data_IF_210429170649
#
_entry.id   IF_210429170649
#
_cell.length_a   1.000
_cell.length_b   1.000
_cell.length_c   1.000
_cell.angle_alpha   90.00
_cell.angle_beta   90.00
_cell.angle_gamma   90.00
#
_symmetry.space_group_name_H-M   'P 1'
#
loop_
_entity.id
_entity.type
_entity.pdbx_description
1 polymer ?
#
# COMPACT_ATOMS: atom_id res chain seq x y z
N UNK A 1 -16.90 -8.81 -27.06
CA UNK A 1 -15.66 -9.22 -26.39
C UNK A 1 -15.01 -9.11 -24.69
N UNK A 2 -15.14 -9.77 -23.67
CA UNK A 2 -14.75 -9.76 -22.14
C UNK A 2 -13.34 -9.04 -22.56
N UNK A 3 -13.60 -7.59 -21.70
CA UNK A 3 -12.30 -6.88 -21.21
C UNK A 3 -12.25 -6.67 -19.91
N UNK A 4 -10.95 -6.74 -19.42
CA UNK A 4 -10.76 -6.51 -18.27
C UNK A 4 -9.58 -4.91 -17.72
N UNK A 5 -10.10 -4.26 -17.29
CA UNK A 5 -9.22 -3.01 -17.25
C UNK A 5 -8.65 -2.71 -15.57
N UNK A 6 -7.45 -2.40 -15.72
CA UNK A 6 -7.06 -1.87 -14.46
C UNK A 6 -5.91 -0.24 -14.90
N UNK A 7 -6.29 0.77 -13.21
CA UNK A 7 -5.61 1.92 -13.74
C UNK A 7 -4.41 2.15 -12.61
N UNK A 8 -3.60 2.87 -13.19
CA UNK A 8 -2.45 3.19 -11.92
C UNK A 8 -2.41 4.78 -11.63
N UNK A 9 -3.20 5.61 -11.25
CA UNK A 9 -3.08 6.62 -11.18
C UNK A 9 -1.51 7.39 -10.38
N UNK A 10 -1.44 8.52 -10.89
CA UNK A 10 -0.31 9.72 -9.85
C UNK A 10 1.43 8.56 -9.78
N UNK A 11 1.41 7.86 -10.69
CA UNK A 11 2.62 7.53 -10.55
C UNK A 11 3.77 7.93 -11.32
N UNK A 12 4.67 8.29 -9.96
CA UNK A 12 5.96 9.74 -9.88
C UNK A 12 7.12 9.55 -10.61
N UNK A 13 6.57 8.41 -11.77
CA UNK A 13 7.47 8.80 -12.86
C UNK A 13 7.48 9.56 -14.31
N UNK A 14 7.49 10.21 -15.28
CA UNK A 14 7.34 10.91 -16.15
C UNK A 14 6.80 10.07 -17.68
N UNK A 15 5.52 10.39 -17.89
CA UNK A 15 5.52 9.57 -19.05
C UNK A 15 5.66 8.82 -20.34
N UNK A 16 6.99 9.79 -20.92
CA UNK A 16 7.51 9.44 -21.64
C UNK A 16 8.60 8.08 -21.22
N UNK A 17 9.42 8.02 -20.04
CA UNK A 17 9.95 6.70 -19.62
C UNK A 17 8.65 5.99 -19.10
N UNK A 18 7.38 6.08 -18.61
CA UNK A 18 6.67 5.27 -18.75
C UNK A 18 6.35 4.12 -19.80
N UNK A 19 6.14 5.13 -21.00
CA UNK A 19 5.26 4.75 -22.39
C UNK A 19 6.96 3.37 -23.03
N UNK A 20 8.14 3.71 -22.87
CA UNK A 20 9.06 3.25 -23.52
C UNK A 20 8.92 1.50 -22.79
N UNK A 21 8.50 1.31 -21.79
CA UNK A 21 8.33 0.25 -21.01
C UNK A 21 6.99 -0.53 -21.24
N UNK A 22 5.94 0.48 -21.32
CA UNK A 22 4.78 -0.15 -21.80
C UNK A 22 4.51 -0.31 -23.42
N UNK A 23 5.50 0.03 -24.24
CA UNK A 23 5.31 -0.62 -25.93
C UNK A 23 5.83 -1.70 -25.91
N UNK A 24 6.84 -2.14 -24.38
CA UNK A 24 7.71 -3.50 -24.50
C UNK A 24 6.98 -4.66 -24.07
N UNK A 25 5.80 -4.22 -23.92
CA UNK A 25 4.78 -5.18 -23.60
C UNK A 25 3.53 -5.22 -24.20
N UNK A 26 2.87 -4.63 -24.98
CA UNK A 26 1.69 -4.12 -25.92
C UNK A 26 1.65 -5.59 -26.82
N UNK A 27 0.41 -6.04 -26.89
CA UNK A 27 0.00 -6.75 -27.56
C UNK A 27 0.36 -8.54 -27.42
N UNK A 28 1.34 -8.53 -26.08
CA UNK A 28 1.58 -9.85 -25.86
C UNK A 28 0.26 -10.52 -24.87
N UNK A 29 0.88 -11.78 -24.72
CA UNK A 29 0.16 -12.61 -23.52
C UNK A 29 0.77 -12.15 -22.34
N UNK A 30 -0.19 -12.51 -21.21
CA UNK A 30 0.07 -12.10 -20.11
C UNK A 30 1.26 -12.74 -19.13
N UNK A 31 1.11 -14.20 -19.86
CA UNK A 31 2.67 -14.65 -19.00
C UNK A 31 4.09 -14.13 -19.54
N UNK A 32 4.16 -13.98 -20.88
CA UNK A 32 5.49 -13.10 -21.83
C UNK A 32 5.57 -11.60 -21.27
N UNK A 33 4.69 -10.96 -20.96
CA UNK A 33 4.45 -9.44 -20.53
C UNK A 33 4.94 -9.42 -18.70
N UNK A 34 4.60 -10.37 -18.17
CA UNK A 34 5.38 -10.93 -17.06
C UNK A 34 6.63 -11.32 -16.99
N UNK A 35 6.90 -11.88 -17.32
CA UNK A 35 8.57 -11.94 -17.85
C UNK A 35 9.72 -11.34 -18.45
N UNK A 36 8.87 -10.40 -19.33
CA UNK A 36 9.56 -9.00 -19.98
C UNK A 36 9.83 -8.36 -19.15
N UNK A 37 8.39 -7.46 -18.01
CA UNK A 37 8.64 -7.06 -17.01
C UNK A 37 9.72 -7.17 -15.91
N UNK A 38 9.86 -8.65 -15.84
CA UNK A 38 10.63 -8.88 -14.76
C UNK A 38 12.42 -9.05 -15.15
N UNK A 39 12.65 -9.18 -16.44
CA UNK A 39 14.00 -8.77 -17.26
C UNK A 39 14.40 -7.54 -17.00
N UNK A 40 13.16 -6.26 -17.68
CA UNK A 40 13.63 -4.60 -17.11
C UNK A 40 13.83 -4.58 -16.55
N UNK A 41 15.09 -3.89 -16.26
CA UNK A 41 15.65 -3.28 -15.10
C UNK A 41 15.31 -1.87 -14.73
N UNK A 42 14.64 -0.94 -15.53
CA UNK A 42 13.65 0.24 -15.73
C UNK A 42 13.03 0.14 -14.12
N UNK A 43 12.99 1.33 -13.64
CA UNK A 43 12.06 2.12 -12.42
C UNK A 43 10.71 1.36 -12.78
N UNK A 44 9.81 1.98 -14.19
CA UNK A 44 8.54 1.36 -14.01
C UNK A 44 8.03 0.41 -14.59
N UNK A 45 9.13 -0.61 -14.60
CA UNK A 45 8.93 -2.05 -14.94
C UNK A 45 8.10 -2.36 -13.35
N UNK A 46 8.73 -2.61 -12.25
CA UNK A 46 8.29 -2.60 -11.29
C UNK A 46 6.51 -2.78 -11.28
N UNK A 47 6.11 -1.27 -11.34
CA UNK A 47 5.36 -0.57 -11.35
C UNK A 47 4.12 -1.00 -12.06
N UNK A 48 4.75 -1.25 -13.23
CA UNK A 48 3.63 -1.86 -14.40
C UNK A 48 3.46 -3.52 -14.07
N UNK A 49 4.35 -4.25 -13.67
CA UNK A 49 4.15 -5.90 -12.87
C UNK A 49 3.30 -5.55 -12.11
N UNK A 50 3.23 -4.19 -11.17
CA UNK A 50 1.66 -4.44 -10.06
C UNK A 50 0.92 -4.61 -10.70
N UNK A 51 0.66 -3.71 -11.79
CA UNK A 51 -0.73 -3.20 -12.28
C UNK A 51 -1.42 -4.41 -13.16
N UNK A 52 -0.38 -5.03 -13.42
CA UNK A 52 -0.38 -6.23 -14.41
C UNK A 52 -0.92 -7.38 -13.72
N UNK A 53 -0.41 -7.50 -12.65
CA UNK A 53 -0.64 -8.69 -11.63
C UNK A 53 -2.42 -8.50 -10.81
N UNK A 54 -2.25 -7.25 -10.78
CA UNK A 54 -3.96 -6.87 -9.91
C UNK A 54 -4.65 -6.91 -10.85
N UNK A 55 -4.66 -6.64 -12.44
CA UNK A 55 -5.37 -6.76 -13.65
C UNK A 55 -5.53 -8.05 -13.39
N UNK A 56 -4.69 -9.11 -13.67
CA UNK A 56 -4.81 -10.72 -13.56
C UNK A 56 -5.48 -11.17 -12.43
N UNK A 57 -5.35 -10.53 -11.19
CA UNK A 57 -6.53 -10.78 -10.23
C UNK A 57 -7.61 -10.74 -10.53
N UNK A 58 -8.02 -9.21 -10.44
CA UNK A 58 -9.22 -8.90 -11.51
C UNK A 58 -10.09 -9.76 -12.05
N UNK A 59 -9.80 -10.81 -13.02
CA UNK A 59 -9.50 -11.22 -14.33
C UNK A 59 -10.05 -13.25 -14.09
N UNK A 60 -9.07 -13.40 -12.71
CA UNK A 60 -9.64 -14.26 -12.09
C UNK A 60 -10.97 -14.33 -10.97
N UNK A 61 -11.27 -13.15 -10.39
CA UNK A 61 -12.42 -13.08 -9.97
C UNK A 61 -13.70 -13.18 -10.65
N UNK A 62 -13.04 -12.92 -11.69
CA UNK A 62 -14.68 -12.86 -12.87
C UNK A 62 -14.16 -14.29 -13.40
N UNK A 63 -13.86 -15.45 -12.88
CA UNK A 63 -13.82 -16.47 -14.05
C UNK A 63 -13.22 -16.50 -15.12
N UNK A 64 -12.40 -15.80 -15.17
CA UNK A 64 -11.20 -15.46 -16.72
C UNK A 64 -10.44 -16.26 -16.62
N UNK A 65 -10.16 -17.12 -17.29
CA UNK A 65 -8.91 -17.97 -17.66
C UNK A 65 -7.66 -16.96 -17.77
N UNK A 66 -6.99 -17.14 -16.98
CA UNK A 66 -5.45 -16.24 -17.34
C UNK A 66 -4.44 -16.34 -18.48
N UNK A 67 -4.85 -17.67 -18.93
CA UNK A 67 -4.02 -18.84 -20.15
C UNK A 67 -4.00 -17.61 -20.99
N UNK A 68 -5.28 -17.41 -21.34
CA UNK A 68 -6.22 -17.01 -22.62
C UNK A 68 -5.94 -15.55 -22.67
N UNK A 69 -5.60 -14.22 -21.47
CA UNK A 69 -5.21 -13.21 -21.26
C UNK A 69 -4.04 -12.63 -22.35
N UNK A 70 -4.80 -11.56 -22.65
CA UNK A 70 -3.34 -10.65 -23.29
C UNK A 70 -3.42 -9.35 -23.10
N UNK A 71 -2.38 -8.79 -23.09
CA UNK A 71 -2.59 -7.10 -23.03
C UNK A 71 -3.23 -6.12 -24.62
N UNK A 72 -4.64 -6.31 -24.76
CA UNK A 72 -5.10 -5.50 -25.59
C UNK A 72 -4.78 -4.27 -26.18
N UNK A 73 -4.42 -2.99 -24.78
CA UNK A 73 -4.27 -1.60 -24.78
C UNK A 73 -3.73 -1.33 -23.32
N UNK A 74 -2.68 -0.52 -23.81
CA UNK A 74 -1.45 -0.02 -22.62
C UNK A 74 -1.59 1.43 -22.94
N UNK A 75 -2.44 2.63 -21.94
CA UNK A 75 -2.12 3.52 -22.18
C UNK A 75 -1.96 4.45 -21.24
N UNK A 76 -0.81 5.51 -21.34
CA UNK A 76 0.17 6.16 -20.67
C UNK A 76 -0.35 7.38 -20.70
N UNK A 77 -1.37 8.54 -19.59
CA UNK A 77 -1.58 9.47 -19.93
C UNK A 77 -0.64 10.68 -19.26
N UNK A 78 -0.16 11.61 -19.01
CA UNK A 78 0.09 12.77 -18.24
C UNK A 78 -0.60 13.20 -17.37
N UNK A 79 -0.03 12.70 -16.03
CA UNK A 79 -0.67 13.21 -14.39
C UNK A 79 -0.26 15.20 -14.57
N UNK A 80 -0.66 14.93 -13.15
CA UNK A 80 -0.33 17.05 -12.86
C UNK A 80 1.12 16.47 -12.20
N UNK A 81 1.87 17.94 -12.52
CA UNK A 81 3.35 18.44 -12.35
C UNK A 81 3.10 18.96 -10.85
N UNK A 82 4.09 18.49 -9.97
CA UNK A 82 5.03 19.16 -8.88
C UNK A 82 5.89 20.39 -9.30
N UNK A 83 5.56 21.46 -9.12
CA UNK A 83 7.11 22.53 -9.66
C UNK A 83 7.36 22.26 -8.54
N UNK A 84 8.56 22.94 -8.73
CA UNK A 84 9.32 22.88 -7.54
C UNK A 84 10.59 24.17 -7.84
N UNK A 85 11.06 24.98 -7.39
CA UNK A 85 12.05 26.10 -7.60
C UNK A 85 13.04 25.99 -7.15
N UNK A 86 14.66 26.01 -8.31
CA UNK A 86 15.64 25.75 -7.77
C UNK A 86 16.41 27.05 -8.18
N UNK A 87 16.89 27.38 -6.89
CA UNK A 87 17.68 28.69 -6.73
C UNK A 87 18.97 28.59 -7.20
N UNK A 88 19.44 29.44 -8.48
CA UNK A 88 20.75 29.77 -8.81
C UNK A 88 21.50 31.19 -8.73
N UNK A 89 22.97 31.28 -9.35
CA UNK A 89 23.46 32.05 -8.73
C UNK A 89 22.89 33.29 -9.16
N UNK A 90 23.34 34.83 -8.94
CA UNK A 90 22.73 35.74 -9.41
C UNK A 90 21.09 36.15 -9.03
N UNK A 91 20.52 35.54 -8.27
CA UNK A 91 18.99 35.66 -7.74
C UNK A 91 18.09 35.26 -8.52
N UNK A 92 18.52 34.41 -9.84
CA UNK A 92 18.46 33.47 -10.75
C UNK A 92 17.63 32.60 -10.03
N UNK A 93 15.99 31.87 -10.66
CA UNK A 93 15.73 30.80 -10.61
C UNK A 93 15.27 29.89 -11.72
N UNK A 94 15.14 28.50 -11.54
CA UNK A 94 14.87 27.66 -12.62
C UNK A 94 13.75 26.63 -11.92
N UNK A 95 12.35 26.61 -12.76
CA UNK A 95 11.35 25.40 -12.18
C UNK A 95 12.08 24.41 -12.37
N UNK A 96 11.75 23.31 -11.72
CA UNK A 96 12.06 22.04 -11.39
C UNK A 96 10.37 21.61 -11.64
N UNK A 97 10.13 20.51 -12.62
CA UNK A 97 8.82 19.91 -12.92
C UNK A 97 9.20 18.30 -12.72
N UNK A 98 8.43 17.76 -11.58
CA UNK A 98 8.31 16.35 -11.28
C UNK A 98 6.98 15.88 -11.98
N UNK A 99 6.74 15.50 -13.22
CA UNK A 99 5.78 15.11 -13.88
C UNK A 99 5.68 13.55 -13.26
N UNK A 100 4.05 13.41 -13.39
CA UNK A 100 3.63 12.05 -12.96
C UNK A 100 2.88 12.00 -13.94
N UNK A 101 2.44 10.50 -14.37
CA UNK A 101 1.53 9.68 -15.31
C UNK A 101 0.66 8.92 -14.46
N UNK A 102 -0.51 8.91 -15.72
CA UNK A 102 -1.77 7.77 -15.22
C UNK A 102 -1.62 6.36 -16.53
N UNK A 103 -1.99 5.24 -15.57
CA UNK A 103 -1.82 4.02 -16.94
C UNK A 103 -3.05 3.54 -16.50
N UNK A 104 -3.66 3.20 -17.79
CA UNK A 104 -4.55 2.43 -18.05
C UNK A 104 -4.43 1.28 -18.49
N UNK A 105 -4.68 0.13 -18.52
CA UNK A 105 -4.46 -1.11 -18.80
C UNK A 105 -5.68 -2.01 -19.56
N UNK A 106 -5.79 -2.40 -20.43
CA UNK A 106 -6.49 -3.54 -21.14
C UNK A 106 -6.45 -4.27 -20.87
N UNK A 107 -6.63 -5.77 -20.81
CA UNK A 107 -6.93 -7.15 -21.06
C UNK A 107 -7.90 -7.39 -21.82
N UNK A 108 -7.57 -8.09 -22.64
CA UNK A 108 -8.48 -9.03 -23.66
C UNK A 108 -8.38 -10.16 -23.81
N UNK A 109 -9.81 -11.05 -23.77
CA UNK A 109 -9.61 -12.59 -24.14
C UNK A 109 -9.19 -13.07 -25.31
N UNK A 110 -8.22 -13.74 -25.85
CA UNK A 110 -7.80 -14.43 -27.00
C UNK A 110 -8.04 -16.04 -26.60
N UNK A 111 -9.24 -16.67 -27.25
CA UNK A 111 -9.01 -18.55 -26.65
C UNK A 111 -7.89 -19.10 -27.89
N UNK A 112 -7.55 -18.27 -28.70
CA UNK A 112 -6.26 -19.35 -29.22
C UNK A 112 -4.80 -18.89 -28.93
N UNK A 113 -5.09 -18.28 -28.06
CA UNK A 113 -3.44 -17.58 -27.28
C UNK A 113 -3.21 -19.34 -26.08
N UNK A 114 -1.98 -20.08 -26.62
CA UNK A 114 -1.97 -20.55 -25.81
C UNK A 114 -0.52 -19.80 -24.42
N UNK A 115 -0.21 -19.45 -23.72
CA UNK A 115 0.87 -19.26 -23.41
C UNK A 115 2.20 -19.92 -23.36
N UNK A 116 3.32 -19.75 -23.67
CA UNK A 116 4.79 -20.17 -23.76
C UNK A 116 5.47 -20.34 -22.58
N UNK A 117 5.26 -19.58 -21.76
CA UNK A 117 5.76 -19.81 -20.10
C UNK A 117 4.63 -19.78 -19.12
N UNK A 118 4.38 -20.63 -18.14
CA UNK A 118 4.18 -20.72 -17.08
C UNK A 118 4.95 -19.86 -16.34
N UNK A 119 4.83 -18.88 -15.79
CA UNK A 119 6.07 -18.51 -14.04
C UNK A 119 5.46 -18.95 -13.00
N UNK A 120 6.21 -20.10 -12.14
CA UNK A 120 6.01 -20.46 -10.99
C UNK A 120 5.53 -19.36 -10.33
N UNK A 121 4.85 -19.16 -9.97
CA UNK A 121 3.99 -18.33 -8.71
C UNK A 121 4.58 -18.90 -7.08
N UNK A 122 6.06 -18.31 -6.71
CA UNK A 122 6.15 -19.16 -5.71
C UNK A 122 5.57 -18.85 -4.79
N UNK A 123 4.41 -20.03 -4.09
CA UNK A 123 3.70 -19.86 -3.45
C UNK A 123 4.33 -19.27 -2.49
N UNK A 124 3.53 -18.01 -1.96
CA UNK A 124 3.89 -17.52 -0.42
C UNK A 124 3.65 -18.40 0.82
N UNK A 125 4.94 -19.19 0.84
CA UNK A 125 4.78 -20.22 2.28
C UNK A 125 3.94 -19.24 3.24
N UNK A 126 3.15 -19.29 3.67
CA UNK A 126 2.08 -18.61 4.93
C UNK A 126 3.47 -19.02 6.03
N UNK A 127 4.13 -18.35 6.19
CA UNK A 127 4.80 -18.31 7.39
C UNK A 127 3.47 -18.63 8.81
N UNK A 128 3.78 -19.46 8.76
CA UNK A 128 2.87 -20.16 10.30
C UNK A 128 3.57 -18.82 11.28
N UNK A 129 2.94 -17.73 11.73
CA UNK A 129 3.44 -16.85 12.75
C UNK A 129 3.07 -17.49 13.84
N UNK A 130 4.10 -18.16 13.95
CA UNK A 130 4.34 -19.18 15.37
C UNK A 130 4.34 -18.01 16.97
N UNK A 131 3.53 -18.12 17.70
CA UNK A 131 3.36 -17.00 18.46
C UNK A 131 4.36 -16.47 19.40
N UNK A 132 5.37 -15.91 18.91
CA UNK A 132 6.67 -15.12 19.64
C UNK A 132 6.46 -15.49 20.96
N UNK A 133 7.20 -16.09 21.60
CA UNK A 133 6.78 -16.50 23.22
C UNK A 133 7.34 -15.06 24.05
N UNK A 134 7.59 -14.17 23.01
CA UNK A 134 8.01 -12.29 23.68
C UNK A 134 6.64 -11.73 23.68
N UNK A 135 5.50 -12.26 23.23
CA UNK A 135 4.44 -10.94 23.26
C UNK A 135 3.66 -11.92 24.58
N UNK A 136 3.40 -13.36 24.80
CA UNK A 136 2.55 -13.49 26.16
C UNK A 136 3.56 -13.20 27.35
N UNK A 137 5.17 -12.56 27.38
CA UNK A 137 5.04 -12.36 28.62
C UNK A 137 4.92 -10.36 28.73
N UNK A 138 4.79 -9.78 27.56
CA UNK A 138 4.82 -8.39 27.97
C UNK A 138 3.06 -8.20 28.29
N UNK A 139 2.04 -9.00 27.57
CA UNK A 139 0.71 -8.63 28.28
C UNK A 139 0.81 -9.13 29.39
N UNK A 140 1.42 -10.42 30.20
CA UNK A 140 0.97 -10.60 31.41
C UNK A 140 2.14 -9.63 32.34
N UNK A 141 3.05 -8.49 31.89
CA UNK A 141 4.05 -7.69 32.73
C UNK A 141 2.83 -6.39 32.48
N UNK A 142 2.18 -6.10 31.47
CA UNK A 142 1.30 -4.93 31.37
C UNK A 142 -0.03 -5.13 32.16
N UNK A 143 -0.83 -6.63 32.01
CA UNK A 143 -1.94 -6.71 33.50
C UNK A 143 -1.26 -6.71 35.06
N UNK A 144 -0.16 -6.94 35.00
CA UNK A 144 0.42 -6.96 36.39
C UNK A 144 0.51 -5.58 36.76
N UNK A 145 0.99 -4.74 36.24
CA UNK A 145 1.40 -3.17 36.26
C UNK A 145 0.03 -2.38 36.53
N UNK A 146 -0.82 -2.77 35.71
CA UNK A 146 -2.77 -2.20 35.73
C UNK A 146 -3.21 -2.48 36.93
N UNK A 147 -2.99 -3.44 37.44
CA UNK A 147 -3.06 -4.17 38.78
C UNK A 147 -3.08 -3.87 39.81
N UNK A 148 -1.52 -3.31 40.19
CA UNK A 148 -0.88 -2.64 40.92
C UNK A 148 -1.31 -1.03 41.64
N UNK A 149 -1.46 -0.60 39.71
CA UNK A 149 -1.60 0.79 39.74
C UNK A 149 -3.33 1.05 39.91
N UNK A 150 -4.09 0.22 39.63
CA UNK A 150 -5.62 0.30 40.62
C UNK A 150 -5.32 -0.39 41.91
N UNK A 151 -4.44 -0.58 42.16
CA UNK A 151 -4.47 -0.79 44.17
C UNK A 151 -3.88 0.09 44.77
N UNK A 152 -3.05 0.99 44.06
CA UNK A 152 -2.74 2.28 44.67
C UNK A 152 -3.63 3.39 44.46
N UNK A 153 -4.01 3.35 43.33
CA UNK A 153 -5.16 4.19 43.48
C UNK A 153 -6.77 4.06 44.45
N UNK A 154 -6.51 2.56 44.68
CA UNK A 154 -8.03 2.23 45.57
C UNK A 154 -7.76 2.88 47.23
N UNK A 155 -5.99 2.62 47.41
CA UNK A 155 -5.58 3.10 48.80
C UNK A 155 -5.50 4.65 48.93
N UNK A 156 -5.40 5.40 47.63
CA UNK A 156 -5.25 6.82 48.23
C UNK A 156 -6.25 7.54 48.45
N UNK A 157 -7.74 6.52 47.73
CA UNK A 157 -9.13 7.51 47.93
C UNK A 157 -9.49 7.00 49.42
N UNK A 158 -9.04 5.66 49.82
CA UNK A 158 -9.05 5.44 51.28
C UNK A 158 -8.48 6.13 52.25
N UNK A 159 -7.66 7.05 52.08
CA UNK A 159 -6.60 7.76 52.71
C UNK A 159 -7.21 9.34 52.87
N UNK A 160 -7.31 10.10 51.65
CA UNK A 160 -8.35 11.19 51.17
C UNK A 160 -9.83 10.82 51.65
N UNK A 161 -10.95 10.21 51.84
CA UNK A 161 -11.79 10.05 52.42
C UNK A 161 -11.71 10.32 53.83
N UNK A 162 -10.71 10.06 54.84
CA UNK A 162 -10.53 10.03 56.09
C UNK A 162 -10.17 11.27 56.53
N UNK A 163 -9.71 12.25 55.92
CA UNK A 163 -9.29 13.63 56.09
C UNK A 163 -10.35 14.79 55.70
N UNK A 164 -10.77 14.20 54.55
CA UNK A 164 -12.61 15.09 54.76
C UNK A 164 -13.17 15.16 55.88
N UNK A 165 -13.40 14.10 56.76
CA UNK A 165 -14.49 13.91 57.22
C UNK A 165 -14.16 14.42 58.60
N UNK A 166 -12.22 15.18 59.37
CA UNK A 166 -12.19 15.45 60.18
C UNK A 166 -12.44 17.33 60.45
N UNK A 167 -12.26 17.86 58.94
CA UNK A 167 -12.35 19.08 58.51
C UNK A 167 -14.02 19.68 58.71
N UNK A 168 -15.25 19.32 58.80
CA UNK A 168 -16.50 20.01 58.30
C UNK A 168 -16.80 20.16 59.99
N UNK A 169 -16.08 20.76 60.74
CA UNK A 169 -16.53 21.59 61.77
C UNK A 169 -17.52 22.62 61.67
N UNK A 170 -18.77 22.38 62.07
CA UNK A 170 -19.51 23.69 62.21
C UNK A 170 -19.04 25.19 62.01
N UNK A 171 -19.62 26.15 60.76
CA UNK A 171 -19.67 27.65 61.29
C UNK A 171 -20.97 27.55 61.97
N UNK A 172 -21.00 28.18 62.67
CA UNK A 172 -22.44 29.01 63.58
C UNK A 172 -22.56 30.40 63.26
N UNK A 173 -23.92 30.76 62.44
CA UNK A 173 -24.58 31.37 62.04
C UNK A 173 -24.67 32.47 63.60
N UNK A 174 -23.71 33.46 63.57
CA UNK A 174 -24.14 34.87 64.86
C UNK A 174 -24.70 36.24 63.68
N UNK A 175 -26.12 36.43 63.86
CA UNK A 175 -27.02 37.50 63.93
C UNK A 175 -26.16 38.80 63.08
#
# INVERSE_FOLDING_TARGET
MEQQTAKLNYLRIAPRKVRSVADLIRGLSVNEAEAQLLMVRRRPAASLLKLLRSAVANAKNKQINPDHLFIAEIRVDQGPMLKRILARARGSASPIQKKMSHVTLVLGVNPKLSSRFAIPVAAKKKAKKEPKAGEKKKRVAHEAYDEEAAMEKSESQKRGGFFRKTFSGKSRAAK
#
